data_IF_369353301066
#
_entry.id   IF_369353301066
#
_cell.length_a   1.000
_cell.length_b   1.000
_cell.length_c   1.000
_cell.angle_alpha   90.00
_cell.angle_beta   90.00
_cell.angle_gamma   90.00
#
_symmetry.space_group_name_H-M   'P 1'
#
loop_
_entity.id
_entity.type
_entity.pdbx_description
1 polymer ?
#
# COMPACT_ATOMS: atom_id res chain seq x y z
N UNK A 1 28.96 -20.82 -28.40
CA UNK A 1 29.53 -21.09 -27.85
C UNK A 1 29.60 -19.74 -26.51
N UNK A 2 28.33 -19.28 -26.20
CA UNK A 2 28.49 -18.23 -25.36
C UNK A 2 28.38 -18.15 -24.04
N UNK A 3 29.19 -17.19 -23.25
CA UNK A 3 28.82 -17.25 -22.05
C UNK A 3 28.72 -17.80 -21.18
N UNK A 4 30.35 -18.26 -19.96
CA UNK A 4 30.02 -18.42 -18.59
C UNK A 4 30.36 -17.15 -18.04
N UNK A 5 31.21 -15.98 -18.91
CA UNK A 5 31.57 -14.93 -18.18
C UNK A 5 30.36 -13.64 -17.85
N UNK A 6 29.15 -13.75 -19.08
CA UNK A 6 28.61 -12.82 -19.13
C UNK A 6 27.42 -12.87 -17.83
N UNK A 7 27.25 -14.65 -17.73
CA UNK A 7 26.72 -14.81 -16.54
C UNK A 7 27.24 -14.16 -15.17
N UNK A 8 28.27 -14.31 -15.01
CA UNK A 8 28.81 -13.84 -13.65
C UNK A 8 28.89 -12.50 -13.67
N UNK A 9 29.25 -11.86 -14.81
CA UNK A 9 28.82 -9.91 -14.50
C UNK A 9 27.15 -9.83 -13.87
N UNK A 10 26.47 -10.10 -14.48
CA UNK A 10 25.20 -10.28 -14.45
C UNK A 10 25.00 -10.42 -12.85
N UNK A 11 25.40 -11.19 -12.22
CA UNK A 11 24.91 -11.73 -10.95
C UNK A 11 26.03 -10.82 -10.01
N UNK A 12 26.94 -10.18 -10.46
CA UNK A 12 27.78 -9.18 -9.39
C UNK A 12 27.47 -8.19 -9.34
N UNK A 13 27.14 -7.44 -10.48
CA UNK A 13 26.07 -6.70 -10.66
C UNK A 13 24.67 -6.24 -9.85
N UNK A 14 24.19 -7.19 -10.22
CA UNK A 14 22.73 -7.33 -9.50
C UNK A 14 22.82 -7.10 -7.65
N UNK A 15 23.89 -8.05 -7.28
CA UNK A 15 24.26 -7.54 -5.95
C UNK A 15 24.52 -6.45 -5.42
N UNK A 16 25.62 -6.06 -6.06
CA UNK A 16 26.23 -4.38 -5.93
C UNK A 16 24.73 -3.44 -5.77
N UNK A 17 23.83 -3.88 -7.32
CA UNK A 17 22.56 -2.58 -7.16
C UNK A 17 21.74 -3.00 -6.04
N UNK A 18 21.11 -4.64 -5.25
CA UNK A 18 20.81 -4.69 -4.43
C UNK A 18 20.79 -4.23 -3.22
N UNK A 19 22.14 -4.23 -2.90
CA UNK A 19 22.40 -3.59 -1.53
C UNK A 19 22.97 -2.41 -1.92
N UNK A 20 22.85 -1.26 -2.65
CA UNK A 20 22.49 0.34 -2.95
C UNK A 20 21.51 0.82 -2.95
N UNK A 21 20.10 -0.45 -3.23
CA UNK A 21 18.84 0.06 -3.05
C UNK A 21 18.52 -0.46 -1.77
N UNK A 22 18.85 -1.45 -1.11
CA UNK A 22 18.51 -1.59 0.39
C UNK A 22 18.60 -0.28 1.06
N UNK A 23 20.22 0.18 0.77
CA UNK A 23 20.78 1.79 1.52
C UNK A 23 19.86 2.92 1.57
N UNK A 24 19.20 3.08 0.21
CA UNK A 24 18.06 3.61 -0.20
C UNK A 24 16.58 3.95 0.12
N UNK A 25 16.28 2.59 0.48
CA UNK A 25 14.84 1.99 0.79
C UNK A 25 15.19 2.31 2.67
N UNK A 26 16.49 1.99 2.81
CA UNK A 26 16.20 2.07 4.72
C UNK A 26 16.47 3.69 5.00
N UNK A 27 17.56 4.36 3.95
CA UNK A 27 17.30 5.95 4.28
C UNK A 27 16.05 6.59 3.57
N UNK A 28 14.91 6.24 3.20
CA UNK A 28 13.40 6.34 2.81
C UNK A 28 12.57 5.62 3.34
N UNK A 29 13.17 4.93 4.60
CA UNK A 29 12.62 4.18 5.64
C UNK A 29 13.13 4.82 7.13
N UNK A 30 13.74 5.63 6.78
CA UNK A 30 14.04 6.20 8.68
C UNK A 30 13.65 7.09 8.75
N UNK A 31 13.06 7.45 10.15
CA UNK A 31 12.22 8.16 10.86
C UNK A 31 10.71 8.22 10.36
N UNK A 32 10.24 7.17 9.58
CA UNK A 32 8.78 6.84 8.93
C UNK A 32 8.21 5.81 9.84
N UNK A 33 6.92 5.90 10.03
CA UNK A 33 6.02 5.07 10.51
C UNK A 33 5.54 4.33 9.34
N UNK A 34 5.46 4.46 8.38
CA UNK A 34 4.42 4.44 6.90
C UNK A 34 5.17 4.48 6.11
N UNK A 35 5.24 4.44 4.39
CA UNK A 35 5.46 4.00 3.35
C UNK A 35 4.03 4.41 2.45
N UNK A 36 3.52 5.30 2.16
CA UNK A 36 2.31 5.57 1.40
C UNK A 36 2.55 5.04 0.10
N UNK A 37 1.56 4.74 -0.70
CA UNK A 37 1.15 3.72 -2.22
C UNK A 37 1.78 4.72 -2.89
N UNK A 38 2.03 6.07 -2.70
CA UNK A 38 3.08 6.46 -4.03
C UNK A 38 4.21 6.17 -3.40
N UNK A 39 5.00 6.18 -2.65
CA UNK A 39 6.21 6.36 -1.66
C UNK A 39 6.97 5.04 -2.52
N UNK A 40 5.58 3.75 -1.86
CA UNK A 40 5.91 2.64 -2.10
C UNK A 40 6.03 2.02 -3.76
N UNK A 41 5.29 2.95 -4.71
CA UNK A 41 5.49 3.22 -6.20
C UNK A 41 6.63 3.43 -7.08
N UNK A 42 6.83 4.72 -6.23
CA UNK A 42 8.25 5.57 -6.58
C UNK A 42 9.57 4.76 -6.25
N UNK A 43 9.45 4.00 -5.19
CA UNK A 43 10.96 3.49 -4.64
C UNK A 43 11.18 1.72 -5.79
N UNK A 44 9.65 1.42 -5.49
CA UNK A 44 9.72 -0.10 -6.99
C UNK A 44 10.22 0.63 -8.21
N UNK A 45 9.52 1.60 -8.56
CA UNK A 45 10.39 2.23 -10.30
C UNK A 45 11.72 2.45 -10.00
N UNK A 46 12.03 3.15 -9.30
CA UNK A 46 13.41 3.28 -9.12
C UNK A 46 14.76 2.35 -8.69
N UNK A 47 13.93 1.12 -8.25
CA UNK A 47 14.97 -0.21 -7.80
C UNK A 47 14.75 -0.67 -9.82
N UNK A 48 14.04 -0.67 -10.14
CA UNK A 48 13.87 -1.31 -11.75
C UNK A 48 14.63 -0.46 -12.43
N UNK A 49 14.63 1.36 -12.56
CA UNK A 49 14.78 1.48 -13.26
C UNK A 49 16.32 2.23 -13.20
N UNK A 50 16.70 2.57 -12.00
CA UNK A 50 18.27 2.91 -11.05
C UNK A 50 19.30 2.02 -10.97
N UNK A 51 18.17 1.38 -10.88
CA UNK A 51 19.61 -0.21 -9.73
C UNK A 51 19.20 -1.52 -10.55
N UNK A 52 19.08 -1.48 -11.39
CA UNK A 52 18.59 -2.78 -12.90
C UNK A 52 18.11 -3.81 -12.35
N UNK A 53 17.07 -3.47 -10.92
CA UNK A 53 16.56 -5.14 -10.24
C UNK A 53 15.33 -5.52 -10.95
N UNK A 54 14.71 -6.65 -10.79
CA UNK A 54 13.77 -7.23 -11.50
C UNK A 54 12.75 -6.55 -10.16
N UNK A 55 11.50 -6.54 -10.50
CA UNK A 55 10.24 -5.96 -10.01
C UNK A 55 9.86 -6.93 -8.82
N UNK A 56 10.13 -8.29 -8.88
CA UNK A 56 10.36 -8.76 -7.80
C UNK A 56 11.24 -9.07 -6.81
N UNK A 57 12.73 -8.87 -7.03
CA UNK A 57 13.67 -8.44 -6.19
C UNK A 57 13.50 -7.17 -5.61
N UNK A 58 12.98 -5.84 -6.54
CA UNK A 58 12.86 -4.85 -5.85
C UNK A 58 11.86 -4.74 -4.53
N UNK A 59 10.55 -5.46 -5.09
CA UNK A 59 9.49 -5.89 -3.79
C UNK A 59 10.04 -6.08 -2.84
N UNK A 60 10.75 -7.72 -2.74
CA UNK A 60 11.40 -8.22 -1.75
C UNK A 60 12.33 -7.40 -0.85
N UNK A 61 12.99 -6.58 -1.45
CA UNK A 61 13.74 -5.56 -0.50
C UNK A 61 13.15 -4.37 -0.04
N UNK A 62 12.21 -4.10 -0.30
CA UNK A 62 11.22 -3.19 -0.05
C UNK A 62 10.39 -3.48 1.26
N UNK A 63 9.80 -4.76 0.81
CA UNK A 63 9.51 -5.45 2.29
C UNK A 63 10.37 -5.86 3.25
N UNK A 64 11.06 -6.42 2.65
CA UNK A 64 12.04 -7.26 4.13
C UNK A 64 12.62 -5.61 4.64
N UNK A 65 12.74 -4.68 4.24
CA UNK A 65 13.47 -3.66 4.85
C UNK A 65 12.38 -3.07 5.80
N UNK A 66 10.96 -3.14 5.04
CA UNK A 66 9.92 -2.47 5.95
C UNK A 66 9.82 -3.16 7.06
N UNK A 67 10.01 -4.48 6.90
CA UNK A 67 10.19 -5.60 8.26
C UNK A 67 11.30 -5.34 9.11
N UNK A 68 12.21 -5.02 9.00
CA UNK A 68 13.45 -4.49 9.56
C UNK A 68 13.54 -3.60 10.30
N UNK A 69 13.04 -2.48 10.08
CA UNK A 69 12.71 -1.39 10.20
C UNK A 69 11.39 -0.73 10.78
N UNK A 70 10.66 -1.98 11.25
CA UNK A 70 9.16 -2.14 11.40
C UNK A 70 8.19 -0.68 11.30
N UNK A 71 8.60 -0.83 9.84
CA UNK A 71 7.67 0.36 9.19
C UNK A 71 6.60 -0.19 8.34
N UNK A 72 5.26 -0.22 8.30
CA UNK A 72 4.48 0.00 7.85
C UNK A 72 4.09 0.15 6.05
N UNK A 73 4.02 -0.54 5.29
CA UNK A 73 3.41 -0.35 3.63
C UNK A 73 1.96 -0.70 4.02
N UNK A 74 1.64 0.72 2.92
CA UNK A 74 0.08 1.08 2.52
C UNK A 74 -0.29 -0.19 1.65
N UNK A 75 0.33 -0.80 1.43
CA UNK A 75 -0.23 -2.20 0.10
C UNK A 75 0.05 -3.27 0.93
N UNK A 76 -0.01 -3.31 2.35
CA UNK A 76 -0.04 -4.26 3.34
C UNK A 76 -1.62 -4.30 3.97
N UNK A 77 -1.26 -3.01 4.29
CA UNK A 77 -2.30 -2.68 4.43
C UNK A 77 -4.08 -2.27 3.93
N UNK A 78 -3.62 -2.15 2.35
CA UNK A 78 -4.59 -2.50 1.70
C UNK A 78 -4.67 -3.86 1.49
N UNK A 79 -3.86 -5.02 0.94
CA UNK A 79 -4.23 -6.46 0.92
C UNK A 79 -4.88 -6.81 1.94
N UNK A 80 -4.48 -6.93 3.43
CA UNK A 80 -5.00 -7.17 4.63
C UNK A 80 -7.12 -6.75 4.92
N UNK A 81 -6.96 -5.56 4.13
CA UNK A 81 -8.60 -4.65 4.38
C UNK A 81 -9.46 -5.50 3.01
N UNK A 82 -8.55 -5.60 1.70
CA UNK A 82 -9.17 -6.45 1.02
C UNK A 82 -9.78 -7.70 1.05
N UNK A 83 -8.67 -8.03 1.68
CA UNK A 83 -9.21 -10.01 2.07
C UNK A 83 -9.77 -10.03 3.14
N UNK A 84 -10.12 -9.17 4.12
CA UNK A 84 -11.31 -9.14 5.21
C UNK A 84 -12.54 -8.50 4.49
N UNK A 85 -12.76 -7.65 3.70
CA UNK A 85 -13.87 -7.28 2.74
C UNK A 85 -14.63 -8.25 1.88
N UNK A 86 -13.74 -8.79 1.25
CA UNK A 86 -13.54 -10.30 0.24
C UNK A 86 -14.40 -11.56 1.63
N UNK A 87 -14.03 -11.20 2.50
CA UNK A 87 -15.04 -12.76 3.53
C UNK A 87 -15.96 -11.92 4.21
N UNK A 88 -16.10 -10.91 4.34
CA UNK A 88 -17.69 -10.20 5.42
C UNK A 88 -18.37 -9.76 4.39
N UNK A 89 -18.23 -8.99 3.67
CA UNK A 89 -19.15 -8.43 2.49
C UNK A 89 -19.57 -9.18 1.41
N UNK A 90 -21.24 -10.19 1.79
CA UNK A 90 -21.23 -10.91 0.94
C UNK A 90 -22.30 -10.27 -0.52
N UNK A 91 -22.41 -8.90 -0.85
CA UNK A 91 -23.40 -8.24 -1.26
C UNK A 91 -22.58 -7.36 -1.95
N UNK A 92 -21.62 -6.67 -2.27
CA UNK A 92 -20.83 -5.81 -3.43
C UNK A 92 -21.21 -4.62 -2.83
N UNK A 93 -21.52 -4.17 -1.45
CA UNK A 93 -22.06 -2.85 -0.96
C UNK A 93 -21.50 -2.63 0.70
N UNK A 94 -21.30 -1.64 1.12
CA UNK A 94 -20.85 -1.87 2.51
C UNK A 94 -21.69 -0.51 3.23
N UNK A 95 -22.05 -0.94 4.25
CA UNK A 95 -22.58 0.12 4.83
C UNK A 95 -21.51 1.15 6.00
N UNK A 96 -22.43 2.40 6.26
CA UNK A 96 -21.80 3.28 7.08
C UNK A 96 -21.03 2.75 8.25
N UNK A 97 -21.61 1.80 8.48
CA UNK A 97 -20.79 1.78 10.44
C UNK A 97 -19.67 0.32 9.83
N UNK A 98 -20.05 -0.79 8.69
CA UNK A 98 -18.67 -1.04 8.28
C UNK A 98 -17.66 -0.33 7.68
N UNK A 99 -17.91 0.63 7.36
CA UNK A 99 -17.16 1.80 6.59
C UNK A 99 -16.21 2.19 7.37
N UNK A 100 -17.01 2.81 8.41
CA UNK A 100 -16.22 3.55 9.93
C UNK A 100 -15.55 2.42 10.15
N UNK A 101 -15.59 1.07 10.63
CA UNK A 101 -14.91 0.16 11.33
C UNK A 101 -13.52 -0.35 10.76
N UNK A 102 -13.38 -0.18 9.23
CA UNK A 102 -12.16 -0.51 8.43
C UNK A 102 -11.40 0.97 8.23
N UNK A 103 -12.07 2.31 8.59
CA UNK A 103 -11.44 3.24 8.86
C UNK A 103 -10.60 3.23 10.55
N UNK A 104 -11.33 2.96 10.95
CA UNK A 104 -10.64 2.19 12.15
C UNK A 104 -9.50 1.59 12.50
N UNK A 105 -9.79 0.11 11.22
CA UNK A 105 -8.79 -0.57 11.37
C UNK A 105 -7.73 -0.03 10.93
N UNK A 106 -8.06 0.49 9.81
CA UNK A 106 -6.80 1.16 8.82
C UNK A 106 -5.86 2.18 9.56
N UNK A 107 -6.49 3.19 10.33
CA UNK A 107 -5.50 3.92 11.56
C UNK A 107 -4.71 3.11 12.09
N UNK A 108 -5.13 1.71 13.18
CA UNK A 108 -4.56 1.31 13.99
C UNK A 108 -3.64 0.35 13.24
N UNK A 109 -3.67 -0.04 12.41
CA UNK A 109 -2.62 -0.73 11.12
C UNK A 109 -1.80 0.04 10.78
N UNK A 110 -1.99 1.89 10.30
CA UNK A 110 -0.93 2.57 10.81
C UNK A 110 -0.57 3.38 11.68
N UNK A 111 -0.40 2.67 13.03
CA UNK A 111 -0.24 3.12 14.32
C UNK A 111 -0.58 4.38 14.47
N UNK A 112 -1.80 5.00 14.20
CA UNK A 112 -2.85 6.14 14.25
C UNK A 112 -1.82 7.41 13.47
N UNK A 113 -0.63 7.07 12.77
CA UNK A 113 0.14 8.29 12.11
C UNK A 113 -1.11 8.79 11.20
N UNK A 114 -1.80 8.45 10.90
CA UNK A 114 -2.53 8.99 9.48
C UNK A 114 -3.47 9.65 10.44
N UNK A 115 -4.49 11.07 10.29
CA UNK A 115 -5.44 11.37 10.69
C UNK A 115 -6.53 10.54 9.61
N UNK A 116 -8.29 10.87 10.73
CA UNK A 116 -9.21 10.52 10.49
C UNK A 116 -9.74 10.89 9.39
N UNK A 117 -9.75 11.96 8.71
CA UNK A 117 -9.76 12.58 7.48
C UNK A 117 -9.21 11.91 6.42
N UNK A 118 -7.89 11.57 6.78
CA UNK A 118 -7.12 11.28 5.57
C UNK A 118 -7.67 9.37 5.66
N UNK A 119 -7.15 8.81 6.37
CA UNK A 119 -7.58 7.33 6.63
C UNK A 119 -9.17 7.17 5.79
N UNK A 120 -10.31 7.65 6.09
CA UNK A 120 -11.57 8.14 5.61
C UNK A 120 -11.18 8.14 3.93
N UNK A 121 -10.46 9.00 2.92
CA UNK A 121 -10.01 8.78 1.83
C UNK A 121 -9.80 8.05 1.76
N UNK A 122 -8.47 7.53 1.93
CA UNK A 122 -7.71 5.80 1.59
C UNK A 122 -8.50 5.06 1.30
N UNK A 123 -9.36 4.15 2.71
CA UNK A 123 -10.60 3.45 2.86
C UNK A 123 -11.62 3.43 1.23
N UNK A 124 -11.80 4.79 1.50
CA UNK A 124 -12.79 4.89 0.25
C UNK A 124 -12.23 4.57 -0.60
N UNK A 125 -10.91 5.23 -1.26
CA UNK A 125 -10.23 4.33 -2.31
C UNK A 125 -10.24 2.45 -2.50
N UNK A 126 -9.46 1.98 -1.26
CA UNK A 126 -9.67 0.50 -1.10
C UNK A 126 -10.86 -0.03 -1.36
N UNK A 127 -11.97 0.49 -1.27
CA UNK A 127 -13.59 0.34 -1.30
C UNK A 127 -13.96 0.32 -2.63
N UNK A 128 -13.46 1.35 -3.46
CA UNK A 128 -13.54 1.29 -4.85
C UNK A 128 -13.06 0.82 -5.64
N UNK A 129 -11.99 0.34 -5.16
CA UNK A 129 -10.93 -0.84 -5.91
C UNK A 129 -11.75 -1.65 -6.10
N UNK A 130 -12.01 -2.34 -4.89
CA UNK A 130 -12.57 -4.01 -4.47
C UNK A 130 -14.34 -4.00 -5.15
N UNK A 131 -14.43 -2.82 -6.02
CA UNK A 131 -15.96 -3.16 -6.92
C UNK A 131 -17.00 -2.21 -5.88
N UNK A 132 -17.00 -2.00 -4.75
CA UNK A 132 -18.23 -2.25 -3.34
C UNK A 132 -18.35 -0.56 -3.80
N UNK A 133 -19.82 -0.67 -3.54
CA UNK A 133 -21.03 0.08 -3.30
C UNK A 133 -21.26 0.83 -2.10
N UNK A 134 -21.61 1.88 -1.86
CA UNK A 134 -21.83 2.56 -0.66
C UNK A 134 -23.59 1.74 -0.16
N UNK A 135 -24.06 1.41 0.31
CA UNK A 135 -25.22 1.07 1.04
C UNK A 135 -26.42 2.30 1.04
N UNK A 136 -27.15 2.68 0.95
CA UNK A 136 -28.38 3.60 1.18
C UNK A 136 -28.24 3.81 2.97
N UNK A 137 -28.12 4.79 3.54
CA UNK A 137 -28.47 4.49 4.92
C UNK A 137 -29.80 5.31 5.34
N UNK A 138 -30.59 3.91 5.26
CA UNK A 138 -32.45 4.37 5.77
C UNK A 138 -32.41 5.72 6.61
N UNK A 139 -31.76 5.48 8.31
CA UNK A 139 -31.66 6.44 9.48
C UNK A 139 -31.40 8.09 8.44
N UNK A 140 -31.18 7.91 7.44
CA UNK A 140 -30.69 9.20 6.95
C UNK A 140 -31.27 9.41 5.49
N UNK A 141 -32.64 9.05 5.37
CA UNK A 141 -33.31 8.96 4.33
C UNK A 141 -32.99 8.51 2.75
N UNK A 142 -32.06 7.21 3.18
CA UNK A 142 -31.98 6.56 2.56
C UNK A 142 -30.19 6.91 1.36
N UNK A 143 -30.40 8.06 1.50
CA UNK A 143 -28.75 8.62 1.08
C UNK A 143 -27.44 7.77 1.05
N UNK A 144 -26.79 8.12 0.39
CA UNK A 144 -25.42 7.30 -0.39
C UNK A 144 -24.66 9.13 -0.20
N UNK A 145 -24.66 10.77 0.65
CA UNK A 145 -24.56 11.72 0.48
C UNK A 145 -23.21 11.32 1.71
N UNK A 146 -23.51 10.31 2.66
CA UNK A 146 -21.86 10.21 3.83
C UNK A 146 -20.89 9.67 2.78
N UNK A 147 -20.94 8.52 2.06
CA UNK A 147 -20.00 8.41 1.23
C UNK A 147 -19.37 9.33 -0.14
N UNK A 148 -20.51 9.90 -0.72
CA UNK A 148 -19.97 10.93 -1.55
C UNK A 148 -19.29 12.35 -1.28
N UNK A 149 -19.72 12.83 0.03
CA UNK A 149 -18.73 14.04 0.76
C UNK A 149 -17.35 13.32 0.91
N UNK A 150 -16.84 11.90 1.18
CA UNK A 150 -15.36 12.05 1.60
C UNK A 150 -15.01 12.19 -0.35
N UNK A 151 -13.66 13.47 -0.48
CA UNK A 151 -13.09 13.18 -1.51
C UNK A 151 -11.82 12.19 -1.45
N UNK A 152 -11.72 11.70 -2.76
CA UNK A 152 -10.60 10.69 -2.81
C UNK A 152 -9.27 11.61 -2.16
N UNK A 153 -8.12 10.61 -1.69
CA UNK A 153 -7.29 11.32 -1.19
C UNK A 153 -6.63 12.09 -2.67
N UNK A 154 -6.26 13.69 -2.54
CA UNK A 154 -5.55 13.86 -3.73
C UNK A 154 -3.59 13.44 -3.45
N UNK A 155 -3.29 13.02 -4.37
CA UNK A 155 -1.93 13.05 -4.58
C UNK A 155 -1.06 13.85 -3.63
N UNK A 156 -0.20 13.57 -3.16
CA UNK A 156 0.63 14.65 -2.64
C UNK A 156 1.86 14.63 -2.88
#
# INVERSE_FOLDING_TARGET
>A
MLSQDVYARDIGGTQAGARRFFDLVRLHASGKHILFLEQEMALLQKGVTDFGLSLDETKGIVFNTAQSERLVLESQIDQHLSSFMKKSLKRGKISRREFRNLVKVYQIMAKDTVPADDAEKRVKSIVLRQGLRAKRDWLRLGTRRWFNKIKPPQSA
#
